data_IF_535305976544
#
_entry.id   IF_535305976544
#
_cell.length_a   1.000
_cell.length_b   1.000
_cell.length_c   1.000
_cell.angle_alpha   90.00
_cell.angle_beta   90.00
_cell.angle_gamma   90.00
#
_symmetry.space_group_name_H-M   'P 1'
#
loop_
_entity.id
_entity.type
_entity.pdbx_description
1 polymer ?
#
# COMPACT_ATOMS: atom_id res chain seq x y z
N UNK A 1 22.80 -6.73 22.09
CA UNK A 1 22.68 -6.73 20.51
C UNK A 1 21.46 -7.08 20.24
N UNK A 2 20.77 -6.30 19.66
CA UNK A 2 19.52 -6.48 18.04
C UNK A 2 18.98 -4.96 17.48
N UNK A 3 19.38 -5.25 16.47
CA UNK A 3 19.02 -4.03 15.37
C UNK A 3 17.36 -4.41 15.06
N UNK A 4 16.68 -4.10 15.42
CA UNK A 4 15.21 -3.83 14.66
C UNK A 4 14.93 -3.14 13.85
N UNK A 5 14.86 -4.14 12.61
CA UNK A 5 15.02 -3.61 11.13
C UNK A 5 13.75 -2.50 11.08
N UNK A 6 14.12 -1.15 10.64
CA UNK A 6 13.37 0.10 9.85
C UNK A 6 13.16 -0.57 8.68
N UNK A 7 11.64 -0.97 8.24
CA UNK A 7 10.94 -0.91 6.92
C UNK A 7 10.54 0.85 6.21
N UNK A 8 11.05 1.48 6.08
CA UNK A 8 10.80 2.67 5.11
C UNK A 8 10.56 2.20 3.28
N UNK A 9 9.05 2.05 2.87
CA UNK A 9 8.94 2.04 1.48
C UNK A 9 9.30 3.17 0.93
N UNK A 10 10.31 3.60 0.24
CA UNK A 10 10.98 4.59 -0.49
C UNK A 10 11.13 4.24 -1.25
N UNK A 11 10.25 4.85 -2.61
CA UNK A 11 10.42 4.81 -4.16
C UNK A 11 11.84 5.26 -4.43
N UNK A 12 12.74 4.13 -4.84
CA UNK A 12 13.85 4.49 -4.78
C UNK A 12 14.31 4.66 -6.69
N UNK A 13 14.99 5.81 -7.04
CA UNK A 13 15.48 5.91 -8.32
C UNK A 13 16.50 5.44 -8.56
N UNK A 14 17.71 4.68 -9.13
CA UNK A 14 18.46 4.31 -9.60
C UNK A 14 19.08 5.08 -11.20
N UNK A 15 19.82 6.04 -10.51
CA UNK A 15 20.75 6.66 -11.78
C UNK A 15 22.03 6.13 -12.22
N UNK A 16 22.36 5.59 -13.35
CA UNK A 16 23.69 4.94 -13.97
C UNK A 16 24.05 5.98 -14.36
N UNK A 17 25.36 6.55 -14.30
CA UNK A 17 26.25 6.71 -15.10
C UNK A 17 27.41 6.55 -16.28
N UNK A 18 27.84 6.87 -16.94
CA UNK A 18 28.79 6.36 -18.25
C UNK A 18 30.56 6.23 -17.26
N UNK A 19 30.33 6.45 -16.09
CA UNK A 19 31.62 6.25 -15.22
C UNK A 19 31.20 5.30 -14.61
N UNK A 20 30.18 4.35 -14.33
CA UNK A 20 29.81 3.04 -13.92
C UNK A 20 29.33 3.09 -12.26
N UNK A 21 29.36 4.33 -12.17
CA UNK A 21 28.27 4.85 -11.08
C UNK A 21 26.97 4.69 -10.47
N UNK A 22 26.40 4.31 -9.82
CA UNK A 22 25.21 3.94 -9.39
C UNK A 22 24.54 5.11 -8.05
N UNK A 23 23.61 5.71 -8.48
CA UNK A 23 23.12 6.44 -7.33
C UNK A 23 21.85 6.47 -7.49
N UNK A 24 21.43 6.01 -6.35
CA UNK A 24 19.83 5.51 -5.66
C UNK A 24 19.37 7.05 -4.93
N UNK A 25 18.61 7.15 -4.88
CA UNK A 25 17.63 8.67 -4.30
C UNK A 25 15.96 8.45 -4.39
N UNK A 26 15.77 9.00 -3.17
CA UNK A 26 14.53 9.18 -2.79
C UNK A 26 13.19 9.59 -3.61
N UNK A 27 12.86 9.41 -4.58
CA UNK A 27 11.94 9.67 -5.49
C UNK A 27 11.07 10.83 -5.32
N UNK A 28 10.80 10.98 -4.13
CA UNK A 28 9.89 11.66 -4.17
C UNK A 28 10.49 13.33 -3.26
N UNK A 29 11.62 13.16 -2.42
CA UNK A 29 12.48 14.08 -1.98
C UNK A 29 14.16 14.40 -2.75
N UNK A 30 14.26 13.57 -3.63
CA UNK A 30 15.08 13.69 -4.64
C UNK A 30 16.46 13.53 -3.48
N UNK A 31 16.71 13.32 -2.64
CA UNK A 31 17.66 12.93 -1.49
C UNK A 31 18.33 11.81 -1.79
N UNK A 32 19.88 12.19 -1.81
CA UNK A 32 20.52 10.65 -2.11
C UNK A 32 21.15 10.33 -1.12
N UNK A 33 20.55 8.95 -1.08
CA UNK A 33 20.90 7.78 -0.05
C UNK A 33 22.55 7.17 0.18
N UNK A 34 22.79 7.09 -1.10
CA UNK A 34 23.87 5.53 -1.16
C UNK A 34 24.78 6.22 -3.16
N UNK A 35 25.76 6.08 -2.86
CA UNK A 35 26.81 5.84 -3.93
C UNK A 35 27.52 4.40 -4.13
N UNK A 36 27.50 3.72 -5.03
CA UNK A 36 28.25 2.42 -5.54
C UNK A 36 29.08 2.86 -6.64
N UNK A 37 30.17 2.13 -6.79
CA UNK A 37 31.04 2.03 -7.49
C UNK A 37 30.95 0.62 -7.63
N UNK A 38 30.88 0.29 -9.24
CA UNK A 38 30.93 -0.92 -9.95
C UNK A 38 32.70 -1.50 -10.10
N UNK A 39 32.63 -2.27 -9.30
CA UNK A 39 34.43 -2.32 -9.62
C UNK A 39 34.23 -3.75 -10.61
N UNK A 40 35.21 -3.29 -11.71
CA UNK A 40 35.04 -3.38 -12.79
C UNK A 40 35.52 -5.17 -13.23
N UNK A 41 35.25 -6.37 -12.30
CA UNK A 41 35.31 -7.56 -12.90
C UNK A 41 35.23 -7.77 -14.29
N UNK A 42 35.82 -8.73 -14.93
CA UNK A 42 36.15 -8.50 -16.16
C UNK A 42 34.78 -9.51 -17.28
N UNK A 43 33.40 -9.38 -16.84
CA UNK A 43 32.36 -9.20 -17.55
C UNK A 43 31.92 -8.10 -18.22
N UNK A 44 32.07 -8.26 -19.87
CA UNK A 44 31.44 -6.95 -20.73
C UNK A 44 29.72 -6.99 -20.66
N UNK A 45 29.41 -6.40 -19.32
CA UNK A 45 27.89 -6.37 -19.34
C UNK A 45 27.54 -5.28 -21.07
N UNK A 46 27.47 -6.10 -22.31
CA UNK A 46 26.70 -5.89 -23.03
C UNK A 46 25.47 -4.76 -23.17
N UNK A 47 24.67 -5.12 -22.14
CA UNK A 47 23.47 -4.46 -21.85
C UNK A 47 23.00 -3.69 -20.81
N UNK A 48 22.48 -2.41 -20.93
CA UNK A 48 21.87 -1.73 -19.37
C UNK A 48 21.34 -2.58 -18.62
N UNK A 49 20.14 -2.90 -18.96
CA UNK A 49 19.45 -4.46 -18.57
C UNK A 49 20.11 -5.30 -17.79
N UNK A 50 21.54 -6.03 -18.28
CA UNK A 50 21.61 -7.05 -17.46
C UNK A 50 22.53 -6.23 -15.73
N UNK A 51 23.70 -4.88 -16.03
CA UNK A 51 24.11 -4.26 -15.14
C UNK A 51 22.48 -3.91 -13.98
N UNK A 52 21.06 -3.68 -14.21
CA UNK A 52 20.40 -3.61 -13.23
C UNK A 52 19.82 -4.37 -12.80
N UNK A 53 20.17 -5.43 -13.33
CA UNK A 53 19.46 -7.24 -13.07
C UNK A 53 20.33 -7.49 -11.88
N UNK A 54 21.66 -7.22 -11.38
CA UNK A 54 22.91 -7.56 -11.06
C UNK A 54 22.72 -6.93 -9.76
N UNK A 55 22.39 -5.45 -9.88
CA UNK A 55 22.67 -4.34 -9.24
C UNK A 55 21.36 -4.79 -8.04
N UNK A 56 19.81 -5.04 -8.38
CA UNK A 56 18.79 -5.70 -8.03
C UNK A 56 19.18 -6.78 -7.27
N UNK A 57 20.04 -7.65 -7.82
CA UNK A 57 20.29 -8.96 -7.22
C UNK A 57 21.09 -8.83 -5.82
N UNK A 58 21.94 -7.75 -5.88
CA UNK A 58 23.14 -7.41 -4.63
C UNK A 58 22.50 -6.47 -3.59
N UNK A 59 21.43 -5.77 -4.08
CA UNK A 59 20.28 -4.97 -2.89
C UNK A 59 19.57 -5.81 -2.53
N UNK A 60 19.54 -7.09 -1.47
CA UNK A 60 18.35 -7.11 -0.89
C UNK A 60 16.68 -7.01 -1.17
N UNK A 61 16.29 -5.94 -1.95
CA UNK A 61 15.08 -5.09 -2.41
C UNK A 61 14.30 -5.81 -3.48
N UNK A 62 13.33 -6.09 -2.80
CA UNK A 62 12.15 -7.09 -3.34
C UNK A 62 11.99 -6.09 -4.29
N UNK A 63 12.14 -6.27 -6.16
CA UNK A 63 12.10 -5.08 -7.11
C UNK A 63 10.64 -4.96 -6.87
N UNK A 64 10.27 -3.34 -7.33
CA UNK A 64 8.76 -3.02 -7.23
C UNK A 64 8.58 -3.06 -8.44
N UNK A 65 9.19 -2.97 -9.72
CA UNK A 65 8.96 -3.23 -11.24
C UNK A 65 8.10 -4.91 -10.96
N UNK A 66 7.04 -4.49 -11.14
CA UNK A 66 6.16 -6.04 -11.55
C UNK A 66 5.13 -5.59 -12.53
N UNK A 67 5.51 -5.14 -13.82
CA UNK A 67 4.83 -5.29 -14.57
C UNK A 67 5.06 -6.69 -14.99
N UNK A 68 4.93 -8.08 -14.67
CA UNK A 68 5.00 -9.25 -15.09
C UNK A 68 4.06 -9.51 -16.75
N UNK A 69 4.91 -8.74 -17.78
CA UNK A 69 4.60 -9.69 -19.30
C UNK A 69 4.79 -11.44 -18.49
N UNK A 70 3.73 -12.11 -18.52
CA UNK A 70 3.93 -13.31 -19.02
C UNK A 70 3.80 -13.47 -20.72
N UNK A 71 4.83 -14.29 -21.32
CA UNK A 71 4.40 -14.83 -22.62
C UNK A 71 3.60 -15.39 -23.19
N UNK A 72 2.36 -15.20 -22.13
CA UNK A 72 0.94 -15.90 -23.16
C UNK A 72 0.11 -14.55 -22.22
N UNK A 73 -0.94 -13.58 -23.37
CA UNK A 73 -1.59 -12.61 -22.82
C UNK A 73 -3.06 -12.47 -22.25
N UNK A 74 -2.72 -12.81 -20.79
CA UNK A 74 -3.28 -12.65 -19.87
C UNK A 74 -2.82 -11.59 -18.83
N UNK A 75 -3.60 -10.59 -18.88
CA UNK A 75 -3.58 -9.41 -17.98
C UNK A 75 -4.36 -9.86 -17.01
N UNK A 76 -3.11 -9.99 -15.64
CA UNK A 76 -3.40 -10.47 -14.65
C UNK A 76 -3.88 -9.22 -14.00
N UNK A 77 -5.71 -9.39 -14.12
CA UNK A 77 -5.94 -8.05 -13.00
C UNK A 77 -6.00 -8.22 -12.21
N UNK A 78 -5.32 -6.77 -11.13
CA UNK A 78 -5.21 -6.31 -9.65
C UNK A 78 -6.68 -6.42 -9.38
N UNK A 79 -6.83 -7.37 -8.21
CA UNK A 79 -7.96 -6.76 -7.09
C UNK A 79 -7.90 -5.59 -6.94
N UNK A 80 -7.10 -4.59 -7.18
CA UNK A 80 -7.51 -3.38 -6.54
C UNK A 80 -6.66 -2.52 -7.35
N UNK A 81 -7.21 -1.15 -7.18
CA UNK A 81 -6.50 0.24 -8.12
C UNK A 81 -4.70 0.02 -7.06
N UNK A 82 -3.46 -0.43 -7.51
CA UNK A 82 -2.31 0.09 -7.04
C UNK A 82 -2.22 1.81 -6.60
N UNK A 83 -3.03 2.67 -7.99
CA UNK A 83 -2.66 3.92 -7.68
C UNK A 83 -3.04 4.89 -6.94
N UNK A 84 -4.44 4.32 -6.10
CA UNK A 84 -5.31 5.09 -4.95
C UNK A 84 -4.60 4.15 -3.88
N UNK A 85 -3.86 2.71 -4.08
CA UNK A 85 -3.12 2.33 -2.80
C UNK A 85 -1.80 2.99 -2.51
N UNK A 86 -1.33 3.46 -3.63
CA UNK A 86 -0.17 4.51 -3.61
C UNK A 86 -0.46 5.64 -2.87
N UNK A 87 -1.75 6.54 -3.52
CA UNK A 87 -2.25 7.73 -2.69
C UNK A 87 -2.50 7.85 -1.23
N UNK A 88 -3.06 6.42 -0.82
CA UNK A 88 -3.41 6.11 0.43
C UNK A 88 -2.25 6.50 1.21
N UNK A 89 -1.35 5.38 0.54
CA UNK A 89 0.17 5.42 1.80
C UNK A 89 0.74 7.01 1.78
N UNK A 90 1.07 7.79 0.98
CA UNK A 90 1.88 8.91 0.98
C UNK A 90 0.54 9.59 1.78
N UNK A 91 -0.24 9.84 1.82
CA UNK A 91 -1.27 10.25 2.48
C UNK A 91 -1.45 9.78 4.36
N UNK A 92 -1.28 8.45 4.43
CA UNK A 92 -0.85 8.17 6.01
C UNK A 92 0.62 8.04 6.01
N UNK A 93 1.66 8.16 5.65
CA UNK A 93 3.01 7.95 5.83
C UNK A 93 3.66 8.49 7.27
N UNK A 94 2.99 9.59 7.70
CA UNK A 94 3.12 10.67 8.75
C UNK A 94 2.62 9.79 9.95
N UNK A 95 1.89 9.18 9.51
CA UNK A 95 0.57 7.70 11.13
C UNK A 95 1.96 6.85 11.47
N UNK A 96 2.10 6.63 12.83
CA UNK A 96 2.45 5.64 13.46
C UNK A 96 1.51 4.10 13.59
N UNK A 97 1.82 3.08 13.91
CA UNK A 97 0.81 2.29 14.17
C UNK A 97 -0.05 1.97 12.74
N UNK A 98 0.80 2.32 11.80
CA UNK A 98 -0.08 1.81 10.33
C UNK A 98 0.31 0.25 10.16
N UNK A 99 -0.12 -0.75 9.66
CA UNK A 99 -0.55 -1.82 9.43
C UNK A 99 -1.45 -1.99 7.80
N UNK A 100 -1.25 -2.84 7.20
CA UNK A 100 -1.40 -3.40 5.92
C UNK A 100 -2.25 -4.49 5.73
N UNK A 101 -3.28 -4.43 5.45
CA UNK A 101 -4.08 -6.32 5.66
C UNK A 101 -4.59 -6.06 4.21
N UNK A 102 -4.35 -7.41 3.47
CA UNK A 102 -4.98 -7.99 2.74
C UNK A 102 -6.75 -8.39 2.89
N UNK A 103 -8.20 -7.67 3.04
CA UNK A 103 -9.38 -8.10 2.94
C UNK A 103 -9.96 -7.51 2.22
N UNK A 104 -11.42 -7.70 1.82
CA UNK A 104 -12.00 -6.90 1.11
C UNK A 104 -12.02 -6.84 0.10
N UNK A 105 -11.47 -8.11 -0.70
CA UNK A 105 -11.12 -8.09 -2.09
C UNK A 105 -10.29 -6.60 -2.36
N UNK A 106 -8.93 -6.90 -1.50
CA UNK A 106 -8.10 -5.49 -1.65
C UNK A 106 -7.28 -5.08 -0.47
N UNK A 107 -6.59 -4.55 -0.11
CA UNK A 107 -5.60 -3.55 0.76
C UNK A 107 -6.24 -2.80 1.53
N UNK A 108 -6.11 -3.10 2.90
CA UNK A 108 -6.59 -1.99 3.70
C UNK A 108 -5.52 -1.51 5.04
N UNK A 109 -5.50 -0.24 5.50
CA UNK A 109 -5.00 0.34 6.40
C UNK A 109 -5.73 0.16 7.48
N UNK A 110 -4.88 -0.36 8.47
CA UNK A 110 -5.31 -0.57 9.71
C UNK A 110 -4.44 0.86 10.85
N UNK A 111 -4.46 1.74 11.21
CA UNK A 111 -4.54 2.76 12.51
C UNK A 111 -4.43 1.96 13.61
N UNK A 112 -3.89 2.03 14.71
CA UNK A 112 -4.20 1.64 15.88
C UNK A 112 -4.57 -0.26 16.04
N UNK A 113 -4.60 -0.95 15.47
CA UNK A 113 -5.06 -2.10 15.26
C UNK A 113 -7.37 -1.97 14.71
N UNK A 114 -6.87 -0.94 14.49
CA UNK A 114 -8.58 -0.57 13.85
C UNK A 114 -7.98 -0.31 12.16
N UNK A 115 -9.50 -0.95 11.73
CA UNK A 115 -9.44 -0.51 9.95
C UNK A 115 -9.75 0.92 9.23
N UNK A 116 -9.26 1.90 9.24
CA UNK A 116 -9.45 3.22 8.73
C UNK A 116 -10.28 3.89 7.58
N UNK A 117 -9.14 2.87 6.51
CA UNK A 117 -9.37 2.88 4.73
C UNK A 117 -8.78 1.74 4.39
N UNK A 118 -9.69 1.41 3.07
CA UNK A 118 -9.54 0.47 2.25
C UNK A 118 -8.94 0.66 0.44
N UNK A 119 -8.28 0.28 -0.41
CA UNK A 119 -8.59 0.14 -1.44
C UNK A 119 -9.36 -0.81 -2.10
N UNK A 120 -10.28 -0.98 -2.68
CA UNK A 120 -10.85 -2.46 -3.26
C UNK A 120 -11.37 -1.84 -4.59
N UNK A 121 -11.16 -3.14 -5.92
CA UNK A 121 -11.33 -2.41 -6.87
C UNK A 121 -10.72 -1.10 -7.51
N UNK A 122 -11.34 -0.25 -7.98
CA UNK A 122 -11.26 1.02 -8.47
C UNK A 122 -11.70 1.97 -7.42
N UNK A 123 -12.11 1.86 -6.18
CA UNK A 123 -12.84 2.27 -5.10
C UNK A 123 -12.06 2.27 -3.42
N UNK A 124 -11.97 3.77 -2.97
CA UNK A 124 -11.93 3.56 -1.58
C UNK A 124 -13.01 3.37 -0.82
N UNK A 125 -12.96 2.68 0.48
CA UNK A 125 -13.53 2.22 1.16
C UNK A 125 -13.41 3.02 2.66
N UNK A 126 -14.08 3.85 3.18
CA UNK A 126 -13.37 4.54 4.36
C UNK A 126 -14.49 4.45 5.70
N UNK A 127 -13.58 4.05 6.95
CA UNK A 127 -14.61 4.20 8.22
C UNK A 127 -15.08 5.01 8.69
N UNK A 128 -16.04 5.82 8.37
CA UNK A 128 -16.39 7.05 9.09
C UNK A 128 -17.14 7.31 10.57
N UNK A 129 -17.28 8.09 11.12
CA UNK A 129 -17.92 8.70 12.07
C UNK A 129 -19.81 7.94 11.42
N UNK A 130 -20.36 7.10 12.28
CA UNK A 130 -21.78 6.91 12.41
C UNK A 130 -22.76 7.92 12.37
N UNK A 131 -22.47 9.03 13.41
CA UNK A 131 -23.23 9.85 13.38
C UNK A 131 -23.20 11.04 12.43
N UNK A 132 -22.43 10.90 11.26
CA UNK A 132 -22.46 11.94 9.98
C UNK A 132 -22.92 11.11 8.73
N UNK A 133 -22.41 9.82 9.15
CA UNK A 133 -23.10 8.94 8.09
C UNK A 133 -24.25 9.23 6.88
N UNK A 134 -25.60 9.41 7.53
CA UNK A 134 -26.40 9.61 6.20
C UNK A 134 -26.57 11.08 5.95
N UNK A 135 -25.92 12.12 6.37
CA UNK A 135 -25.56 13.19 5.86
C UNK A 135 -24.50 13.47 4.67
N UNK A 136 -23.45 12.26 5.07
CA UNK A 136 -22.33 11.93 3.85
C UNK A 136 -22.79 11.49 2.64
N UNK A 137 -24.02 10.30 3.12
CA UNK A 137 -24.74 9.47 1.83
C UNK A 137 -25.67 10.29 1.39
N UNK A 138 -25.81 11.44 1.62
CA UNK A 138 -26.82 12.45 0.99
C UNK A 138 -25.99 13.45 0.36
N UNK A 139 -25.10 13.80 0.87
CA UNK A 139 -24.70 15.17 0.23
C UNK A 139 -23.31 14.55 -0.70
N UNK A 140 -22.72 13.49 -0.94
CA UNK A 140 -21.87 13.41 -1.56
C UNK A 140 -21.84 11.94 -2.40
N UNK A 141 -21.14 12.31 -3.30
CA UNK A 141 -21.06 10.50 -4.54
C UNK A 141 -20.67 9.62 -3.84
N UNK A 142 -21.08 8.43 -2.78
CA UNK A 142 -20.91 7.68 -2.16
C UNK A 142 -21.82 6.78 -1.94
N UNK A 143 -21.53 5.44 -1.88
CA UNK A 143 -22.55 4.56 -1.54
C UNK A 143 -22.21 3.54 -0.09
N UNK A 144 -23.36 2.89 0.77
CA UNK A 144 -23.10 2.22 2.12
C UNK A 144 -22.03 0.89 1.75
N UNK A 145 -21.66 0.18 2.32
CA UNK A 145 -20.89 -1.07 2.60
C UNK A 145 -21.77 -1.76 2.80
N UNK A 146 -22.37 -3.05 1.91
CA UNK A 146 -23.22 -4.38 2.57
C UNK A 146 -22.37 -5.33 2.47
N UNK A 147 -22.56 -6.05 4.11
CA UNK A 147 -22.01 -7.01 4.01
C UNK A 147 -23.27 -8.17 4.38
N UNK A 148 -22.78 -9.37 3.78
CA UNK A 148 -24.17 -10.49 3.84
C UNK A 148 -24.96 -9.76 4.09
N UNK A 149 -26.28 -8.88 3.19
CA UNK A 149 -26.87 -8.19 3.09
C UNK A 149 -27.09 -7.26 4.18
N UNK A 150 -26.34 -7.04 4.74
CA UNK A 150 -27.31 -6.05 5.77
C UNK A 150 -26.13 -4.61 5.62
N UNK A 151 -26.34 -3.66 5.83
CA UNK A 151 -25.78 -2.31 5.68
C UNK A 151 -24.69 -1.79 6.90
N UNK A 152 -23.32 -1.63 6.42
CA UNK A 152 -22.50 -1.63 7.84
C UNK A 152 -22.49 0.18 8.15
N UNK A 153 -23.45 0.54 9.03
CA UNK A 153 -23.37 2.03 9.32
C UNK A 153 -21.81 2.57 9.98
N UNK A 154 -21.46 3.45 8.98
CA UNK A 154 -20.30 3.79 9.39
C UNK A 154 -19.40 3.67 8.44
N UNK A 155 -19.46 2.63 7.39
CA UNK A 155 -18.70 2.20 5.99
C UNK A 155 -19.24 3.08 4.66
N UNK A 156 -18.68 3.37 4.24
CA UNK A 156 -18.87 3.99 2.85
C UNK A 156 -17.54 3.71 1.68
N UNK A 157 -18.63 3.43 0.36
CA UNK A 157 -17.12 3.29 -0.89
C UNK A 157 -17.64 4.47 -1.48
N UNK A 158 -15.92 5.12 -2.17
CA UNK A 158 -15.93 5.79 -3.05
C UNK A 158 -15.42 5.60 -4.37
N UNK A 159 -15.89 6.09 -5.43
CA UNK A 159 -15.30 5.62 -6.53
C UNK A 159 -13.82 6.63 -6.91
N UNK A 160 -12.65 6.00 -7.84
CA UNK A 160 -11.70 6.47 -7.90
C UNK A 160 -11.87 8.04 -8.73
N UNK A 161 -13.25 7.83 -9.67
CA UNK A 161 -13.35 9.01 -10.20
C UNK A 161 -13.89 10.19 -9.70
N UNK A 162 -14.54 10.42 -8.41
CA UNK A 162 -15.10 10.62 -7.80
C UNK A 162 -14.32 11.59 -6.63
N UNK A 163 -13.25 11.18 -6.54
CA UNK A 163 -11.80 11.45 -5.55
C UNK A 163 -10.80 11.95 -6.37
N UNK A 164 -10.74 12.38 -7.75
CA UNK A 164 -9.48 12.18 -8.60
C UNK A 164 -8.22 13.85 -7.63
N UNK A 165 -9.35 15.24 -7.70
CA UNK A 165 -8.90 16.32 -6.69
C UNK A 165 -8.38 16.19 -5.45
N UNK A 166 -6.90 16.32 -5.39
CA UNK A 166 -6.41 16.52 -3.63
C UNK A 166 -7.33 16.17 -2.61
N UNK A 167 -8.18 17.56 -3.26
CA UNK A 167 -9.09 18.09 -1.95
C UNK A 167 -9.82 17.14 -1.86
N UNK A 168 -10.76 16.40 -2.37
CA UNK A 168 -11.93 15.50 -2.59
C UNK A 168 -11.34 14.15 -1.98
N UNK A 169 -9.83 13.69 -2.55
CA UNK A 169 -9.60 12.92 -1.73
C UNK A 169 -9.32 13.15 -0.41
N UNK A 170 -8.14 14.14 0.03
CA UNK A 170 -7.82 14.40 1.91
C UNK A 170 -9.24 14.50 2.33
N UNK A 171 -10.60 14.91 1.98
CA UNK A 171 -11.60 15.02 2.77
C UNK A 171 -12.01 13.33 3.26
N UNK A 172 -12.13 12.12 2.28
CA UNK A 172 -12.28 11.05 2.90
C UNK A 172 -10.90 10.34 3.81
N UNK A 173 -9.79 11.08 3.63
CA UNK A 173 -8.61 10.61 4.44
C UNK A 173 -9.05 11.34 5.92
N UNK A 174 -9.42 12.51 5.75
CA UNK A 174 -9.69 13.39 6.84
C UNK A 174 -10.81 12.75 7.93
N UNK A 175 -12.04 12.14 7.27
CA UNK A 175 -12.92 11.62 7.99
C UNK A 175 -12.63 10.40 8.76
N UNK A 176 -11.71 9.66 7.98
CA UNK A 176 -11.38 7.92 8.51
C UNK A 176 -10.55 8.33 9.89
N UNK A 177 -9.53 9.44 9.48
CA UNK A 177 -8.75 9.50 11.05
C UNK A 177 -9.67 10.04 12.17
N UNK A 178 -10.54 11.05 11.77
CA UNK A 178 -11.45 11.67 12.60
C UNK A 178 -11.75 10.86 13.51
N UNK A 179 -12.18 10.00 12.52
CA UNK A 179 -13.13 8.51 13.38
C UNK A 179 -12.01 7.82 13.72
N UNK A 180 -11.26 7.06 13.39
CA UNK A 180 -10.54 6.59 13.97
C UNK A 180 -9.82 6.82 15.78
N UNK A 181 -9.70 7.85 15.89
CA UNK A 181 -9.30 8.37 16.80
C UNK A 181 -10.32 7.84 18.48
N UNK A 182 -11.33 7.98 18.17
CA UNK A 182 -12.79 7.32 18.82
C UNK A 182 -13.20 6.18 18.61
N UNK A 183 -13.24 5.60 17.40
CA UNK A 183 -13.56 4.39 16.94
C UNK A 183 -13.17 3.40 18.07
N UNK A 184 -14.32 2.54 18.11
CA UNK A 184 -13.44 1.02 19.04
C UNK A 184 -12.73 -0.24 18.06
N UNK A 185 -12.51 -0.85 18.44
CA UNK A 185 -11.32 -1.65 18.12
C UNK A 185 -11.96 -3.42 18.06
N UNK A 186 -12.09 -3.81 16.88
CA UNK A 186 -12.51 -5.18 16.67
C UNK A 186 -12.06 -6.11 17.59
N UNK A 187 -12.70 -6.79 18.18
CA UNK A 187 -12.51 -7.79 19.41
C UNK A 187 -11.52 -8.67 18.49
N UNK A 188 -9.89 -9.37 19.23
CA UNK A 188 -9.15 -9.76 18.42
C UNK A 188 -9.65 -11.07 18.51
N UNK A 189 -9.91 -12.06 17.77
CA UNK A 189 -10.29 -13.13 17.11
C UNK A 189 -9.24 -14.28 18.36
N UNK A 190 -9.49 -15.13 19.14
CA UNK A 190 -8.80 -15.96 19.75
C UNK A 190 -8.15 -17.31 19.25
N UNK A 191 -7.12 -16.87 18.44
CA UNK A 191 -6.31 -18.51 18.04
C UNK A 191 -7.26 -19.86 18.54
N UNK A 192 -7.98 -20.10 17.37
CA UNK A 192 -8.01 -21.52 17.81
C UNK A 192 -6.77 -22.45 17.95
N UNK A 193 -6.85 -23.14 19.33
CA UNK A 193 -5.48 -24.17 19.20
C UNK A 193 -5.73 -25.37 18.33
N UNK A 194 -4.63 -25.29 17.77
CA UNK A 194 -4.74 -26.48 16.63
C UNK A 194 -5.11 -27.86 17.38
N UNK A 195 -6.41 -28.66 16.90
CA UNK A 195 -6.04 -30.14 17.93
C UNK A 195 -5.01 -31.11 17.48
N UNK A 196 -4.30 -31.20 18.00
CA UNK A 196 -3.47 -31.90 17.38
C UNK A 196 -3.88 -33.15 16.90
N UNK A 197 -4.25 -33.39 15.82
CA UNK A 197 -4.11 -34.67 14.99
C UNK A 197 -2.60 -35.57 15.80
N UNK A 198 -3.18 -36.59 16.99
CA UNK A 198 -2.91 -38.00 17.45
C UNK A 198 -2.70 -39.13 16.37
N UNK A 199 -1.70 -39.21 15.14
CA UNK A 199 -1.99 -40.74 14.59
C UNK A 199 -2.44 -41.60 15.34
N UNK A 200 -3.38 -42.33 14.91
CA UNK A 200 -3.11 -43.88 15.87
C UNK A 200 -2.04 -44.72 15.75
#
# INVERSE_FOLDING_TARGET
MSFNGISFSIAKILTLRANGEVLVYNSSTGQKYFRLHLLSSNRIFTRAKDVLKQIFRLIKIDNPINSTTNHHGIETTMAYSETLAIRIRAALAHLQNLEEKKMFRGICFMLNDKMCICVSNDEIMCRIDPDIYESVLEKKKCRPMIHNGKVMKGFVYVNEKDIKSKKEFQYWIDLSLDFNGRAKASPKRKKKKALGFKLP
#
